data_IF_190809492570
#
_entry.id   IF_190809492570
#
_cell.length_a   1.000
_cell.length_b   1.000
_cell.length_c   1.000
_cell.angle_alpha   90.00
_cell.angle_beta   90.00
_cell.angle_gamma   90.00
#
_symmetry.space_group_name_H-M   'P 1'
#
loop_
_entity.id
_entity.type
_entity.pdbx_description
1 polymer ?
#
# COMPACT_ATOMS: atom_id res chain seq x y z
N UNK A 1 35.75 -2.17 8.98
CA UNK A 1 35.70 -2.15 7.51
C UNK A 1 34.57 -1.08 7.29
N UNK A 2 34.89 0.02 6.40
CA UNK A 2 34.19 0.81 5.76
C UNK A 2 34.01 0.37 4.55
N UNK A 3 32.06 0.64 4.55
CA UNK A 3 31.50 0.75 3.29
C UNK A 3 30.56 1.80 3.37
N UNK A 4 30.99 3.42 2.77
CA UNK A 4 29.83 4.55 2.81
C UNK A 4 28.99 3.88 1.81
N UNK A 5 27.83 3.54 2.03
CA UNK A 5 27.09 3.88 1.00
C UNK A 5 26.00 4.46 1.00
N UNK A 6 25.31 5.43 -0.40
CA UNK A 6 24.27 6.18 -0.45
C UNK A 6 23.13 5.32 -0.54
N UNK A 7 22.34 5.39 0.11
CA UNK A 7 21.08 4.62 0.10
C UNK A 7 20.23 5.08 -0.84
N UNK A 8 19.77 4.52 -2.57
CA UNK A 8 19.28 5.17 -3.41
C UNK A 8 17.93 4.24 -3.95
N UNK A 9 16.46 5.01 -3.30
CA UNK A 9 15.77 5.58 -4.53
C UNK A 9 14.85 4.67 -4.69
N UNK A 10 14.19 3.78 -4.20
CA UNK A 10 12.70 3.75 -4.35
C UNK A 10 11.94 3.33 -3.21
N UNK A 11 11.59 4.10 -1.92
CA UNK A 11 10.77 3.70 -0.92
C UNK A 11 9.51 3.24 -1.25
N UNK A 12 9.20 3.18 -2.33
CA UNK A 12 7.72 2.52 -2.83
C UNK A 12 8.02 1.24 -3.92
N UNK A 13 6.50 0.76 -3.09
CA UNK A 13 5.98 -0.55 -4.79
C UNK A 13 4.70 0.00 -4.94
N UNK A 14 4.84 -0.07 -6.25
CA UNK A 14 3.92 -0.26 -7.13
C UNK A 14 3.72 -1.38 -7.35
N UNK A 15 2.42 -1.87 -7.03
CA UNK A 15 1.33 -3.07 -6.63
C UNK A 15 0.07 -3.44 -7.28
N UNK A 16 -0.34 -4.37 -8.30
CA UNK A 16 -1.49 -4.62 -8.21
C UNK A 16 -2.47 -5.11 -7.20
N UNK A 17 -3.35 -4.52 -6.35
CA UNK A 17 -3.70 -5.23 -5.08
C UNK A 17 -5.53 -5.79 -5.97
N UNK A 18 -5.99 -6.52 -7.05
CA UNK A 18 -6.62 -6.75 -7.80
C UNK A 18 -8.14 -6.44 -7.44
N UNK A 19 -8.13 -5.20 -6.66
CA UNK A 19 -9.64 -4.20 -6.30
C UNK A 19 -9.57 -2.88 -6.52
N UNK A 20 -10.44 -2.48 -7.13
CA UNK A 20 -10.53 -1.08 -7.53
C UNK A 20 -10.48 0.17 -6.27
N UNK A 21 -9.07 1.11 -6.79
CA UNK A 21 -9.34 1.97 -5.99
C UNK A 21 -10.15 2.48 -5.26
N UNK A 22 -11.04 3.17 -5.73
CA UNK A 22 -12.12 4.17 -5.50
C UNK A 22 -13.03 3.08 -4.17
N UNK A 23 -12.69 2.25 -4.17
CA UNK A 23 -12.84 1.37 -2.78
C UNK A 23 -12.08 0.94 -1.83
N UNK A 24 -11.18 0.47 -2.25
CA UNK A 24 -10.11 0.07 -1.41
C UNK A 24 -9.05 1.16 -0.33
N UNK A 25 -9.22 2.12 -1.37
CA UNK A 25 -8.53 3.64 -0.62
C UNK A 25 -9.50 4.40 0.42
N UNK A 26 -10.81 4.52 0.31
CA UNK A 26 -11.38 5.18 1.94
C UNK A 26 -11.60 3.69 3.15
N UNK A 27 -11.28 2.69 2.48
CA UNK A 27 -11.29 1.42 3.44
C UNK A 27 -9.88 1.29 4.16
N UNK A 28 -9.02 1.84 3.45
CA UNK A 28 -7.57 1.64 4.08
C UNK A 28 -7.42 3.09 4.73
N UNK A 29 -7.92 3.65 4.51
CA UNK A 29 -8.10 5.05 5.12
C UNK A 29 -8.71 5.58 6.43
N UNK A 30 -9.95 4.64 6.72
CA UNK A 30 -10.82 4.23 8.22
C UNK A 30 -9.84 3.29 9.23
N UNK A 31 -8.90 2.74 8.24
CA UNK A 31 -7.70 1.93 9.17
C UNK A 31 -6.45 2.54 9.46
N UNK A 32 -6.50 3.55 9.03
CA UNK A 32 -5.36 4.23 9.18
C UNK A 32 -4.19 4.55 8.88
N UNK A 33 -4.02 3.49 7.39
CA UNK A 33 -3.20 3.49 6.01
C UNK A 33 -3.30 4.55 5.55
N UNK A 34 -2.86 5.33 4.67
CA UNK A 34 -2.98 6.09 3.65
C UNK A 34 -1.51 5.61 2.41
N UNK A 35 -2.28 5.33 1.86
CA UNK A 35 -1.41 4.80 -0.18
C UNK A 35 -1.64 5.72 -1.20
N UNK A 36 -1.27 5.75 -2.14
CA UNK A 36 -1.46 6.32 -3.37
C UNK A 36 -1.63 5.82 -4.12
N UNK A 37 -3.28 6.05 -4.55
CA UNK A 37 -4.06 4.91 -5.76
C UNK A 37 -2.74 5.29 -7.04
N UNK A 38 -3.04 4.20 -7.97
CA UNK A 38 -2.97 4.50 -9.31
C UNK A 38 -3.92 4.93 -9.92
N UNK A 39 -4.86 5.11 -9.88
CA UNK A 39 -6.18 5.52 -10.40
C UNK A 39 -5.78 7.02 -10.98
N UNK A 40 -4.96 7.60 -10.94
CA UNK A 40 -4.46 8.86 -10.97
C UNK A 40 -3.59 8.64 -12.39
N UNK A 41 -3.19 7.34 -12.34
CA UNK A 41 -1.71 7.18 -13.85
C UNK A 41 -2.53 5.97 -14.73
N UNK A 42 -4.35 6.25 -14.25
CA UNK A 42 -5.20 5.00 -15.25
C UNK A 42 -4.66 3.53 -14.41
N UNK A 43 -4.09 3.07 -13.77
CA UNK A 43 -4.29 1.83 -13.09
C UNK A 43 -5.51 1.91 -12.25
N UNK A 44 -6.28 1.76 -12.19
CA UNK A 44 -7.54 1.47 -11.43
C UNK A 44 -7.79 0.88 -10.22
N UNK A 45 -6.50 -0.60 -10.25
CA UNK A 45 -6.24 -1.50 -9.66
C UNK A 45 -5.06 -1.38 -8.68
N UNK A 46 -4.39 -0.44 -8.94
CA UNK A 46 -2.77 -0.20 -8.81
C UNK A 46 -2.41 0.34 -7.82
N UNK A 47 -2.02 0.37 -6.48
CA UNK A 47 -1.37 1.70 -5.86
C UNK A 47 0.05 1.89 -5.55
N UNK A 48 0.25 3.14 -5.23
CA UNK A 48 2.22 3.39 -4.56
C UNK A 48 2.29 3.01 -3.57
N UNK A 49 3.09 2.32 -2.70
CA UNK A 49 3.13 1.88 -1.08
C UNK A 49 4.15 2.58 -0.94
N UNK A 50 4.38 3.34 -0.27
CA UNK A 50 5.68 3.24 0.60
C UNK A 50 6.18 2.41 1.66
N UNK A 51 7.23 1.64 1.66
CA UNK A 51 7.60 0.82 2.46
C UNK A 51 8.49 1.88 3.76
N UNK A 52 7.65 1.28 4.74
CA UNK A 52 8.24 2.12 5.87
C UNK A 52 9.14 0.59 6.27
N UNK A 53 9.02 0.80 7.74
CA UNK A 53 9.54 0.47 9.12
C UNK A 53 9.16 -1.12 9.44
N UNK A 54 10.06 -2.11 9.53
CA UNK A 54 9.37 -3.86 9.28
C UNK A 54 7.80 -3.61 10.10
N UNK A 55 7.67 -2.82 11.39
CA UNK A 55 6.60 -2.80 11.96
C UNK A 55 5.34 -2.30 11.40
N UNK A 56 5.68 -0.97 10.77
CA UNK A 56 4.79 -0.26 9.62
C UNK A 56 3.88 -1.35 8.57
N UNK A 57 5.25 -1.78 7.69
CA UNK A 57 5.12 -2.89 6.96
C UNK A 57 3.96 -3.95 7.02
N UNK A 58 4.20 -4.65 8.67
CA UNK A 58 3.42 -5.07 9.14
C UNK A 58 2.27 -4.78 8.91
N UNK A 59 2.01 -3.67 10.14
CA UNK A 59 0.74 -3.15 10.32
C UNK A 59 -0.26 -3.11 9.07
N UNK A 60 0.76 -2.26 7.94
CA UNK A 60 0.05 -2.02 6.64
C UNK A 60 -0.57 -3.64 6.08
N UNK A 61 0.28 -5.01 6.33
CA UNK A 61 -0.15 -6.06 5.80
C UNK A 61 -1.42 -6.85 6.30
N UNK A 62 -1.42 -6.43 7.63
CA UNK A 62 -2.59 -6.71 8.42
C UNK A 62 -3.99 -6.37 8.13
N UNK A 63 -3.79 -4.41 8.21
CA UNK A 63 -5.04 -4.00 7.51
C UNK A 63 -5.29 -3.78 6.15
N UNK A 64 -4.52 -4.34 5.09
CA UNK A 64 -5.02 -4.63 3.56
C UNK A 64 -5.57 -5.88 3.57
N UNK A 65 -4.91 -7.03 4.45
CA UNK A 65 -5.60 -8.09 4.92
C UNK A 65 -7.49 -7.99 5.32
N UNK A 66 -7.59 -7.37 6.03
CA UNK A 66 -8.72 -6.96 7.07
C UNK A 66 -9.81 -6.18 5.81
N UNK A 67 -9.06 -5.29 5.18
CA UNK A 67 -10.09 -4.27 4.20
C UNK A 67 -10.15 -5.22 2.98
N UNK A 68 -9.59 -6.14 2.27
CA UNK A 68 -9.92 -7.11 1.71
C UNK A 68 -11.21 -7.82 2.13
N UNK A 69 -10.92 -8.27 3.48
CA UNK A 69 -12.13 -9.36 3.39
C UNK A 69 -13.43 -8.69 3.67
N UNK A 70 -13.30 -7.39 4.32
CA UNK A 70 -14.85 -6.84 4.70
C UNK A 70 -15.11 -6.04 3.14
N UNK A 71 -14.56 -6.20 1.88
CA UNK A 71 -15.19 -5.83 0.99
C UNK A 71 -15.49 -7.03 0.23
N UNK A 72 -15.14 -8.76 0.66
CA UNK A 72 -15.78 -9.98 -0.08
C UNK A 72 -16.99 -10.21 0.63
N UNK A 73 -17.15 -9.70 1.90
CA UNK A 73 -18.46 -9.81 2.58
C UNK A 73 -19.43 -8.84 2.46
N UNK A 74 -19.22 -8.14 1.84
CA UNK A 74 -20.05 -6.72 1.35
C UNK A 74 -20.69 -7.00 -0.24
#
# INVERSE_FOLDING_TARGET
MGIFYVPTEANFIFADLGVEMSVLFPELLKRGVIIRPGSYWGYPTFARITIGTPDENQFFLEQLADALNSLKES
#
